data_IF_796410588457
#
_entry.id   IF_796410588457
#
_cell.length_a   1.000
_cell.length_b   1.000
_cell.length_c   1.000
_cell.angle_alpha   90.00
_cell.angle_beta   90.00
_cell.angle_gamma   90.00
#
_symmetry.space_group_name_H-M   'P 1'
#
loop_
_entity.id
_entity.type
_entity.pdbx_description
1 polymer ?
#
# COMPACT_ATOMS: atom_id res chain seq x y z
N UNK A 1 16.91 1.02 5.33
CA UNK A 1 16.11 1.91 4.73
C UNK A 1 14.96 2.20 5.34
N UNK A 2 13.97 1.55 5.34
CA UNK A 2 12.35 1.92 6.21
C UNK A 2 12.75 2.87 7.65
N UNK A 3 13.79 2.04 8.81
CA UNK A 3 13.78 2.64 10.04
C UNK A 3 15.08 4.08 9.59
N UNK A 4 15.61 4.01 9.27
CA UNK A 4 16.48 5.48 8.62
C UNK A 4 15.73 6.14 8.63
N UNK A 5 14.48 6.27 7.73
CA UNK A 5 13.73 7.39 7.49
C UNK A 5 12.93 7.62 8.58
N UNK A 6 12.38 7.03 9.11
CA UNK A 6 11.63 7.22 10.80
C UNK A 6 13.27 7.77 11.38
N UNK A 7 14.46 7.70 11.26
CA UNK A 7 15.43 8.72 12.62
C UNK A 7 15.44 10.07 11.37
N UNK A 8 15.48 9.84 10.43
CA UNK A 8 15.77 11.23 9.37
C UNK A 8 14.36 12.56 9.40
N UNK A 9 13.03 11.84 9.65
CA UNK A 9 11.90 12.40 10.20
C UNK A 9 11.52 12.38 11.18
N UNK A 10 12.06 12.11 12.12
CA UNK A 10 12.18 12.29 13.71
C UNK A 10 11.25 13.65 13.99
N UNK A 11 12.39 14.96 13.39
CA UNK A 11 11.94 15.99 14.08
C UNK A 11 11.19 17.05 12.66
N UNK A 12 10.57 16.06 11.44
CA UNK A 12 9.21 16.55 10.84
C UNK A 12 8.49 16.90 11.90
N UNK A 13 7.33 17.60 10.69
CA UNK A 13 5.95 18.09 11.16
C UNK A 13 5.65 16.66 11.15
N UNK A 14 4.00 16.28 11.35
CA UNK A 14 3.82 14.53 11.74
C UNK A 14 4.81 13.32 12.39
N UNK A 15 4.10 12.45 12.24
CA UNK A 15 4.96 11.40 12.67
C UNK A 15 4.85 10.27 11.60
N UNK A 16 5.99 9.57 11.55
CA UNK A 16 5.96 8.73 10.48
C UNK A 16 5.82 7.06 10.83
N UNK A 17 5.14 6.13 10.23
CA UNK A 17 5.13 4.82 10.95
C UNK A 17 5.86 4.00 9.85
N UNK A 18 6.63 3.42 10.14
CA UNK A 18 7.64 2.17 8.84
C UNK A 18 6.95 0.86 9.43
N UNK A 19 5.90 0.44 8.42
CA UNK A 19 5.68 -0.68 8.38
C UNK A 19 5.74 -1.67 7.02
N UNK A 20 6.92 -3.10 7.74
CA UNK A 20 7.15 -3.40 6.02
C UNK A 20 5.56 -4.36 6.03
N UNK A 21 5.63 -4.25 4.50
CA UNK A 21 4.63 -5.67 3.89
C UNK A 21 5.03 -5.80 2.43
N UNK A 22 5.30 -6.96 1.92
CA UNK A 22 5.41 -7.55 0.62
C UNK A 22 3.98 -7.56 0.02
N UNK A 23 3.85 -6.57 -0.99
CA UNK A 23 2.27 -6.05 -1.23
C UNK A 23 1.96 -7.31 -2.59
N UNK A 24 2.81 -8.23 -2.56
CA UNK A 24 2.29 -9.21 -3.54
C UNK A 24 1.48 -10.05 -2.79
N UNK A 25 1.44 -10.18 -1.50
CA UNK A 25 0.70 -11.36 -0.29
C UNK A 25 -0.66 -10.72 0.51
N UNK A 26 -1.11 -10.85 -0.53
CA UNK A 26 -2.45 -10.68 0.22
C UNK A 26 -2.37 -10.57 2.11
N UNK A 27 -2.14 -11.38 3.37
CA UNK A 27 -1.71 -11.78 4.13
C UNK A 27 -0.82 -10.11 5.18
N UNK A 28 0.02 -9.91 4.20
CA UNK A 28 1.27 -9.13 4.62
C UNK A 28 0.11 -7.61 4.68
N UNK A 29 -0.45 -7.77 3.85
CA UNK A 29 -1.33 -6.82 3.60
C UNK A 29 -2.85 -5.92 4.64
N UNK A 30 -3.52 -7.69 4.62
CA UNK A 30 -4.07 -7.12 5.87
C UNK A 30 -3.55 -6.87 7.24
N UNK A 31 -2.36 -7.96 7.36
CA UNK A 31 -1.68 -7.49 9.15
C UNK A 31 -1.09 -5.55 8.61
N UNK A 32 -0.92 -5.07 7.74
CA UNK A 32 -1.02 -3.65 7.86
C UNK A 32 -1.99 -2.68 8.10
N UNK A 33 -3.08 -3.36 7.55
CA UNK A 33 -4.32 -2.74 8.08
C UNK A 33 -4.40 -3.11 9.56
N UNK A 34 -4.55 -4.01 10.00
CA UNK A 34 -4.66 -4.52 11.78
C UNK A 34 -3.82 -3.43 12.49
N UNK A 35 -2.82 -3.55 11.74
CA UNK A 35 -1.78 -2.93 12.34
C UNK A 35 -1.80 -1.01 12.44
N UNK A 36 -2.58 -0.51 11.60
CA UNK A 36 -3.30 0.87 11.21
C UNK A 36 -4.08 1.24 11.90
N UNK A 37 -4.99 0.07 12.12
CA UNK A 37 -6.63 0.20 12.57
C UNK A 37 -6.34 0.13 14.56
N UNK A 38 -5.43 -0.74 15.13
CA UNK A 38 -4.79 -0.53 16.26
C UNK A 38 -4.10 0.28 16.99
N UNK A 39 -3.35 0.97 15.88
CA UNK A 39 -2.45 2.00 16.55
C UNK A 39 -2.98 3.41 16.07
N UNK A 40 -3.50 3.76 15.13
CA UNK A 40 -3.68 4.81 14.19
C UNK A 40 -5.06 5.33 13.93
N UNK A 41 -6.21 4.43 14.32
CA UNK A 41 -7.86 4.32 14.81
C UNK A 41 -8.02 3.62 13.03
N UNK A 42 -7.46 4.13 12.08
CA UNK A 42 -8.19 4.00 10.41
C UNK A 42 -7.13 4.88 9.04
N UNK A 43 -7.51 4.44 8.13
CA UNK A 43 -7.42 5.37 6.95
C UNK A 43 -8.04 6.42 6.69
N UNK A 44 -7.54 7.28 6.37
CA UNK A 44 -8.36 8.74 5.81
C UNK A 44 -7.39 9.12 4.44
N UNK A 45 -6.09 8.49 3.95
CA UNK A 45 -5.91 8.94 2.68
C UNK A 45 -5.07 7.27 2.42
N UNK A 46 -5.16 7.15 1.05
CA UNK A 46 -4.62 5.67 1.07
C UNK A 46 -3.67 6.27 -0.51
N UNK A 47 -2.34 6.19 -0.49
CA UNK A 47 -1.80 6.23 -1.59
C UNK A 47 -1.19 4.55 -2.33
N UNK A 48 -1.63 4.42 -2.96
CA UNK A 48 -0.69 3.38 -3.81
C UNK A 48 -0.02 3.61 -4.39
N UNK A 49 1.21 3.54 -4.41
CA UNK A 49 2.17 4.23 -5.38
C UNK A 49 3.52 2.79 -5.64
N UNK A 50 3.00 1.56 -4.47
CA UNK A 50 3.80 0.58 -5.49
C UNK A 50 3.67 -0.10 -6.62
N UNK A 51 4.56 0.14 -7.41
CA UNK A 51 4.49 -0.27 -8.76
C UNK A 51 6.08 -0.92 -9.06
N UNK A 52 5.98 -2.20 -9.63
CA UNK A 52 7.10 -2.76 -10.50
C UNK A 52 6.71 -2.55 -11.75
N UNK A 53 8.10 -3.14 -13.03
CA UNK A 53 7.72 -2.87 -14.61
C UNK A 53 8.28 -4.17 -14.93
N UNK A 54 8.19 -4.74 -15.74
CA UNK A 54 8.99 -6.06 -16.67
C UNK A 54 9.44 -5.56 -18.19
N UNK A 55 10.50 -5.92 -18.39
CA UNK A 55 11.25 -5.91 -19.60
C UNK A 55 10.59 -6.97 -20.42
N UNK A 56 9.75 -7.68 -20.12
CA UNK A 56 9.65 -8.87 -20.71
C UNK A 56 9.07 -8.72 -22.16
N UNK A 57 9.12 -9.51 -23.35
CA UNK A 57 7.86 -9.51 -24.02
C UNK A 57 6.42 -10.33 -23.60
N UNK A 58 5.60 -9.96 -24.25
CA UNK A 58 4.60 -10.96 -24.17
C UNK A 58 4.31 -12.28 -25.00
N UNK A 59 5.68 -12.68 -26.05
CA UNK A 59 5.88 -13.96 -26.37
C UNK A 59 7.43 -14.67 -25.59
N UNK A 60 7.79 -13.62 -24.39
CA UNK A 60 8.80 -14.56 -23.47
C UNK A 60 8.15 -15.52 -22.73
N UNK A 61 9.06 -16.02 -21.83
CA UNK A 61 8.75 -16.89 -20.67
C UNK A 61 9.17 -16.46 -19.14
N UNK A 62 9.42 -15.29 -19.14
CA UNK A 62 9.72 -14.59 -17.98
C UNK A 62 8.01 -14.38 -16.92
N UNK A 63 8.45 -14.99 -15.79
CA UNK A 63 7.33 -14.82 -14.23
C UNK A 63 7.10 -13.16 -14.21
N UNK A 64 8.01 -12.43 -14.88
CA UNK A 64 7.54 -10.88 -14.34
C UNK A 64 6.73 -10.28 -14.72
N UNK A 65 5.92 -10.58 -15.74
CA UNK A 65 4.75 -10.10 -15.79
C UNK A 65 3.59 -10.31 -14.96
N UNK A 66 3.58 -11.46 -14.50
CA UNK A 66 2.77 -11.90 -13.33
C UNK A 66 2.96 -11.18 -12.16
N UNK A 67 4.19 -10.73 -11.61
CA UNK A 67 4.63 -9.79 -10.98
C UNK A 67 4.04 -8.75 -11.10
N UNK A 68 3.76 -8.33 -12.11
CA UNK A 68 3.27 -7.12 -12.97
C UNK A 68 2.22 -6.59 -12.30
N UNK A 69 1.39 -8.08 -12.74
CA UNK A 69 -0.25 -8.19 -12.65
C UNK A 69 -0.44 -8.08 -10.74
N UNK A 70 0.15 -8.74 -10.00
CA UNK A 70 0.16 -9.05 -8.74
C UNK A 70 0.51 -7.18 -8.35
N UNK A 71 1.17 -6.55 -8.17
CA UNK A 71 1.59 -5.92 -7.53
C UNK A 71 0.89 -4.82 -7.74
N UNK A 72 0.46 -4.44 -9.26
CA UNK A 72 0.05 -2.90 -9.76
C UNK A 72 -1.23 -3.04 -9.64
N UNK A 73 -1.85 -4.19 -9.60
CA UNK A 73 -3.41 -4.52 -10.01
C UNK A 73 -3.97 -5.22 -9.28
N UNK A 74 -3.63 -6.33 -8.41
CA UNK A 74 -4.16 -7.05 -7.50
C UNK A 74 -4.08 -6.84 -5.92
N UNK A 75 -2.75 -6.26 -5.70
CA UNK A 75 -2.17 -5.22 -4.20
C UNK A 75 -3.12 -4.17 -4.19
N UNK A 76 -3.14 -3.65 -5.21
CA UNK A 76 -3.74 -1.85 -5.30
C UNK A 76 -5.25 -2.19 -5.12
N UNK A 77 -5.92 -2.99 -5.70
CA UNK A 77 -7.41 -3.17 -5.26
C UNK A 77 -7.74 -3.75 -3.99
N UNK A 78 -6.95 -4.88 -3.40
CA UNK A 78 -6.89 -4.87 -2.03
C UNK A 78 -6.98 -3.75 -1.08
N UNK A 79 -5.59 -2.88 -1.05
CA UNK A 79 -5.56 -1.89 -0.43
C UNK A 79 -6.57 -0.85 -0.36
N UNK A 80 -7.23 -0.73 -2.41
CA UNK A 80 -8.14 0.26 -2.00
C UNK A 80 -9.62 -0.43 -1.17
N UNK A 81 -9.88 -1.67 -1.54
CA UNK A 81 -10.69 -2.54 -0.60
C UNK A 81 -10.49 -2.50 0.82
N UNK A 82 -9.83 -2.22 1.14
CA UNK A 82 -9.27 -2.14 3.31
C UNK A 82 -9.27 -1.10 3.18
N UNK A 83 -8.92 0.29 2.16
CA UNK A 83 -8.81 1.93 2.99
C UNK A 83 -10.31 1.67 2.94
N UNK A 84 -11.72 1.45 2.05
CA UNK A 84 -12.86 1.86 1.87
C UNK A 84 -13.52 1.20 3.11
N UNK A 85 -13.16 0.15 3.92
CA UNK A 85 -14.13 -0.16 4.43
C UNK A 85 -13.37 0.14 6.24
N UNK A 86 -11.99 0.51 5.97
CA UNK A 86 -11.71 1.62 7.15
C UNK A 86 -12.33 2.57 7.09
N UNK A 87 -12.49 3.47 5.75
CA UNK A 87 -12.92 4.73 5.95
C UNK A 87 -14.24 4.75 6.33
N UNK A 88 -15.48 3.73 5.59
CA UNK A 88 -16.97 3.27 5.95
C UNK A 88 -16.89 2.56 7.64
N UNK A 89 -16.15 2.27 7.97
CA UNK A 89 -16.80 1.91 9.84
C UNK A 89 -16.02 3.29 10.90
N UNK A 90 -15.44 4.37 10.45
CA UNK A 90 -15.37 5.16 10.87
C UNK A 90 -16.24 6.61 10.29
N UNK A 91 -16.99 6.04 9.52
CA UNK A 91 -17.98 7.57 8.51
C UNK A 91 -17.32 8.47 8.21
N UNK A 92 -16.29 8.44 7.77
CA UNK A 92 -15.24 9.36 6.80
C UNK A 92 -16.07 9.73 5.71
N UNK A 93 -16.45 10.88 5.09
CA UNK A 93 -17.04 10.76 4.01
C UNK A 93 -16.31 11.84 3.09
N UNK A 94 -15.32 12.21 3.65
CA UNK A 94 -14.21 13.36 2.64
C UNK A 94 -12.54 12.68 2.39
N UNK A 95 -12.74 11.44 2.77
CA UNK A 95 -11.59 10.18 2.38
C UNK A 95 -10.75 10.02 1.10
N UNK A 96 -9.71 9.96 0.80
CA UNK A 96 -9.08 10.20 -0.58
C UNK A 96 -8.20 8.78 -0.71
N UNK A 97 -8.04 8.37 -1.92
CA UNK A 97 -7.67 7.26 -2.61
C UNK A 97 -7.10 7.45 -3.74
N UNK A 98 -5.85 7.85 -3.99
CA UNK A 98 -4.71 7.84 -5.04
C UNK A 98 -4.04 6.76 -5.65
N UNK A 99 -4.16 6.51 -7.22
CA UNK A 99 -3.42 5.54 -7.60
C UNK A 99 -2.19 6.73 -8.36
N UNK A 100 -0.82 6.22 -7.86
CA UNK A 100 0.20 6.48 -8.92
C UNK A 100 0.05 5.30 -9.99
N UNK A 101 -0.19 5.91 -11.40
CA UNK A 101 0.32 4.95 -12.31
C UNK A 101 1.14 5.84 -13.45
N UNK A 102 1.83 4.70 -13.93
CA UNK A 102 3.03 5.34 -15.31
C UNK A 102 2.83 5.30 -16.09
#
# INVERSE_FOLDING_TARGET
>A
MLKELEAVLKNAPGKLYAVKADVAKEEEILAAFDWIKKNLGGVDILINNAGVGTADTLSGTGDGSWRVLDVNVKALSIFTREALKSMKERGVDDGHIIHINR
#
